data_IF_162177327304
#
_entry.id   IF_162177327304
#
_cell.length_a   1.000
_cell.length_b   1.000
_cell.length_c   1.000
_cell.angle_alpha   90.00
_cell.angle_beta   90.00
_cell.angle_gamma   90.00
#
_symmetry.space_group_name_H-M   'P 1'
#
loop_
_entity.id
_entity.type
_entity.pdbx_description
1 polymer ?
#
# COMPACT_ATOMS: atom_id res chain seq x y z
N UNK A 1 -36.86 -17.60 -16.24
CA UNK A 1 -37.56 -16.13 -15.48
C UNK A 1 -35.94 -16.11 -14.97
N UNK A 2 -35.10 -15.59 -15.52
CA UNK A 2 -33.40 -14.98 -15.00
C UNK A 2 -34.09 -14.23 -13.82
N UNK A 3 -33.01 -14.74 -12.74
CA UNK A 3 -33.21 -13.49 -11.83
C UNK A 3 -32.21 -12.53 -11.98
N UNK A 4 -32.99 -11.37 -11.61
CA UNK A 4 -31.55 -10.09 -11.85
C UNK A 4 -31.14 -10.20 -10.58
N UNK A 5 -29.66 -10.28 -10.88
CA UNK A 5 -29.12 -10.39 -9.30
C UNK A 5 -28.71 -8.32 -9.21
N UNK A 6 -28.87 -7.92 -8.27
CA UNK A 6 -28.40 -6.63 -7.80
C UNK A 6 -26.88 -6.42 -7.64
N UNK A 7 -26.20 -5.88 -9.00
CA UNK A 7 -25.06 -5.35 -8.95
C UNK A 7 -25.13 -3.88 -8.10
N UNK A 8 -24.21 -4.30 -6.78
CA UNK A 8 -24.64 -3.30 -5.78
C UNK A 8 -23.12 -2.38 -6.68
N UNK A 9 -23.65 -1.20 -6.94
CA UNK A 9 -22.54 0.10 -7.14
C UNK A 9 -21.28 -0.35 -6.43
N UNK A 10 -20.20 -0.47 -6.67
CA UNK A 10 -18.50 -0.69 -6.64
C UNK A 10 -18.10 0.57 -5.52
N UNK A 11 -18.55 0.14 -4.69
CA UNK A 11 -17.88 1.14 -3.27
C UNK A 11 -16.82 2.08 -3.39
N UNK A 12 -15.92 1.36 -4.50
CA UNK A 12 -14.47 1.88 -4.88
C UNK A 12 -14.78 3.24 -5.57
N UNK A 13 -16.08 4.08 -5.86
CA UNK A 13 -15.69 4.69 -6.87
C UNK A 13 -16.16 6.65 -6.38
N UNK A 14 -16.13 6.68 -4.78
CA UNK A 14 -15.99 7.39 -3.86
C UNK A 14 -14.85 8.04 -3.98
N UNK A 15 -14.62 9.14 -4.41
CA UNK A 15 -13.17 10.23 -4.80
C UNK A 15 -12.84 9.99 -3.21
N UNK A 16 -13.94 10.77 -2.28
CA UNK A 16 -13.75 10.95 -0.88
C UNK A 16 -13.74 9.67 -0.27
N UNK A 17 -13.85 8.16 -0.65
CA UNK A 17 -13.98 7.15 0.39
C UNK A 17 -12.37 7.17 1.11
N UNK A 18 -12.25 7.67 2.50
CA UNK A 18 -11.30 7.22 3.20
C UNK A 18 -10.75 5.62 3.06
N UNK A 19 -9.62 5.23 3.23
CA UNK A 19 -9.67 3.66 3.94
C UNK A 19 -9.82 3.12 5.16
N UNK A 20 -10.70 2.33 5.51
CA UNK A 20 -10.82 1.59 6.90
C UNK A 20 -9.01 1.16 7.37
N UNK A 21 -8.28 1.99 7.33
CA UNK A 21 -6.77 1.49 7.77
C UNK A 21 -7.23 0.39 9.27
N UNK A 22 -8.11 0.75 9.94
CA UNK A 22 -7.89 -0.33 11.17
C UNK A 22 -8.45 -1.69 10.54
N UNK A 23 -9.91 -1.41 9.90
CA UNK A 23 -9.92 -2.95 9.30
C UNK A 23 -8.98 -3.19 8.43
N UNK A 24 -8.77 -3.00 7.54
CA UNK A 24 -7.69 -3.33 6.38
C UNK A 24 -6.23 -4.12 7.28
N UNK A 25 -5.66 -3.32 8.14
CA UNK A 25 -4.79 -4.17 9.29
C UNK A 25 -4.95 -4.98 9.85
N UNK A 26 -6.36 -5.12 10.53
CA UNK A 26 -6.67 -6.27 11.35
C UNK A 26 -7.21 -7.77 9.95
N UNK A 27 -7.25 -7.14 8.87
CA UNK A 27 -7.46 -8.22 7.99
C UNK A 27 -6.15 -8.68 7.17
N UNK A 28 -4.93 -8.11 7.44
CA UNK A 28 -3.96 -8.55 7.08
C UNK A 28 -3.30 -8.91 8.02
N UNK A 29 -3.65 -8.78 9.42
CA UNK A 29 -2.85 -9.12 9.94
C UNK A 29 -3.34 -10.69 10.50
N UNK A 30 -4.84 -10.77 10.20
CA UNK A 30 -5.20 -12.44 10.51
C UNK A 30 -4.27 -13.07 9.28
N UNK A 31 -4.51 -12.54 8.04
CA UNK A 31 -3.97 -13.33 6.97
C UNK A 31 -2.93 -14.03 6.61
N UNK A 32 -1.70 -13.32 7.51
CA UNK A 32 -0.12 -13.17 7.26
C UNK A 32 -0.17 -14.33 8.58
N UNK A 33 -0.62 -14.45 9.71
CA UNK A 33 -0.49 -15.35 10.78
C UNK A 33 -1.29 -16.67 10.23
N UNK A 34 -2.17 -16.90 9.93
CA UNK A 34 -2.67 -17.81 9.15
C UNK A 34 -2.05 -18.86 8.26
N UNK A 35 -1.32 -17.75 7.01
CA UNK A 35 -0.68 -18.20 5.83
C UNK A 35 0.64 -18.52 6.29
N UNK A 36 1.39 -17.79 6.98
CA UNK A 36 2.63 -17.59 7.01
C UNK A 36 3.55 -18.25 8.30
N UNK A 37 2.53 -18.59 8.83
CA UNK A 37 3.26 -19.26 10.15
C UNK A 37 4.33 -18.21 11.12
N UNK A 38 4.07 -16.85 10.75
CA UNK A 38 4.94 -15.97 11.09
C UNK A 38 4.22 -15.52 12.82
N UNK A 39 5.06 -14.77 13.48
CA UNK A 39 4.63 -14.64 14.96
C UNK A 39 3.98 -13.26 15.20
N UNK A 40 2.99 -13.56 16.06
CA UNK A 40 2.20 -12.24 15.83
C UNK A 40 2.41 -10.81 15.90
N UNK A 41 3.87 -10.90 16.66
CA UNK A 41 4.10 -9.36 15.85
C UNK A 41 4.66 -8.97 14.54
N UNK A 42 5.70 -10.07 14.44
CA UNK A 42 5.48 -10.07 12.91
C UNK A 42 4.44 -9.36 11.82
N UNK A 43 3.32 -10.46 11.99
CA UNK A 43 2.70 -10.08 11.33
C UNK A 43 1.53 -8.70 11.98
N UNK A 44 1.81 -8.08 12.81
CA UNK A 44 1.12 -7.08 13.10
C UNK A 44 2.36 -5.68 12.33
N UNK A 45 3.37 -5.92 12.58
CA UNK A 45 4.30 -4.74 11.59
C UNK A 45 4.14 -4.87 10.50
N UNK A 46 4.35 -6.18 9.98
CA UNK A 46 3.45 -6.21 8.16
C UNK A 46 2.24 -5.24 8.36
N UNK A 47 0.90 -5.48 8.85
CA UNK A 47 -0.23 -5.03 8.92
C UNK A 47 0.07 -3.36 8.98
N UNK A 48 1.12 -2.72 9.78
CA UNK A 48 1.30 -1.85 10.18
C UNK A 48 1.39 -1.08 8.79
N UNK A 49 2.93 -1.41 8.12
CA UNK A 49 3.49 -0.97 7.33
C UNK A 49 2.75 -0.60 5.90
N UNK A 50 1.74 -2.20 6.07
CA UNK A 50 1.07 -1.93 4.56
C UNK A 50 0.15 -1.21 5.03
N UNK A 51 -0.19 -0.28 5.84
CA UNK A 51 -1.57 0.75 5.70
C UNK A 51 -1.12 2.07 6.04
N UNK A 52 0.02 2.52 6.84
CA UNK A 52 0.71 3.79 7.45
C UNK A 52 0.41 5.11 6.01
N UNK A 53 0.27 4.43 4.70
CA UNK A 53 0.89 5.16 3.43
C UNK A 53 -0.85 4.93 2.94
N UNK A 54 -1.81 4.82 3.50
CA UNK A 54 -2.86 4.46 2.76
C UNK A 54 -3.44 6.00 2.11
N UNK A 55 -3.19 7.12 2.92
CA UNK A 55 -3.85 8.37 2.87
C UNK A 55 -3.12 8.89 1.25
N UNK A 56 -1.34 8.53 1.28
CA UNK A 56 -0.74 8.77 -0.02
C UNK A 56 -1.06 7.45 -1.12
N UNK A 57 -2.06 6.81 -1.01
CA UNK A 57 -2.27 5.83 -1.84
C UNK A 57 -3.45 6.40 -2.33
N UNK A 58 -4.12 6.82 -1.41
CA UNK A 58 -5.57 7.47 -1.74
C UNK A 58 -5.68 8.67 -3.09
N UNK A 59 -4.89 9.53 -2.52
CA UNK A 59 -4.34 10.91 -3.21
C UNK A 59 -3.56 10.37 -4.51
N UNK A 60 -2.87 9.58 -4.44
CA UNK A 60 -1.85 8.99 -5.92
C UNK A 60 -3.10 8.51 -6.75
N UNK A 61 -4.32 7.44 -6.34
CA UNK A 61 -5.06 7.11 -7.39
C UNK A 61 -6.59 8.30 -7.05
N UNK A 62 -6.61 9.03 -6.68
CA UNK A 62 -7.88 9.82 -7.37
C UNK A 62 -6.68 10.97 -8.26
N UNK A 63 -5.13 11.28 -8.52
CA UNK A 63 -4.81 11.84 -9.53
C UNK A 63 -4.35 10.58 -10.62
N UNK A 64 -4.74 9.59 -10.34
CA UNK A 64 -4.85 8.81 -11.70
C UNK A 64 -5.64 8.79 -12.44
N UNK A 65 -7.03 8.93 -11.42
CA UNK A 65 -8.28 9.08 -12.12
C UNK A 65 -8.36 10.11 -12.84
N UNK A 66 -8.08 10.91 -12.05
CA UNK A 66 -7.93 12.44 -12.94
C UNK A 66 -7.19 13.80 -12.96
N UNK A 67 -6.31 13.24 -13.87
CA UNK A 67 -5.04 14.08 -13.92
C UNK A 67 -4.59 15.78 -14.29
N UNK A 68 -5.95 15.93 -14.86
CA UNK A 68 -5.63 17.45 -15.19
C UNK A 68 -6.90 18.17 -13.82
N UNK A 69 -7.04 17.56 -12.67
CA UNK A 69 -7.19 17.93 -11.39
C UNK A 69 -6.59 18.44 -10.52
N UNK A 70 -5.12 18.13 -10.34
CA UNK A 70 -4.71 18.68 -9.47
C UNK A 70 -3.72 19.92 -10.13
N UNK A 71 -3.05 20.64 -9.89
CA UNK A 71 -2.14 21.58 -10.43
C UNK A 71 -0.54 20.63 -10.31
N UNK A 72 0.18 21.32 -11.00
CA UNK A 72 1.92 20.69 -11.22
C UNK A 72 2.95 20.87 -9.82
N UNK A 73 2.02 21.90 -9.39
CA UNK A 73 2.70 21.82 -7.62
C UNK A 73 2.94 21.00 -6.66
N UNK A 74 0.87 20.82 -6.39
CA UNK A 74 0.48 20.13 -5.52
C UNK A 74 0.80 18.65 -6.21
N UNK A 75 0.88 18.46 -7.13
CA UNK A 75 1.58 16.79 -7.83
C UNK A 75 2.94 16.63 -7.58
N UNK A 76 4.06 17.10 -7.69
CA UNK A 76 5.37 17.46 -7.31
C UNK A 76 5.25 17.15 -5.58
N UNK A 77 4.89 17.70 -4.81
CA UNK A 77 4.54 17.68 -3.53
C UNK A 77 3.94 15.73 -3.14
N UNK A 78 2.84 15.56 -3.79
CA UNK A 78 2.49 14.12 -4.04
C UNK A 78 3.25 12.93 -4.58
N UNK A 79 4.03 13.51 -5.47
CA UNK A 79 5.11 12.39 -6.24
C UNK A 79 6.32 12.47 -4.95
N UNK A 80 6.67 13.64 -4.24
CA UNK A 80 7.68 13.16 -3.25
C UNK A 80 7.29 12.89 -2.29
N UNK A 81 6.23 12.61 -1.72
CA UNK A 81 5.55 12.14 -0.44
C UNK A 81 5.09 10.95 -0.67
N UNK A 82 4.80 10.39 -1.90
CA UNK A 82 4.58 8.99 -2.05
C UNK A 82 5.51 8.22 -2.02
N UNK A 83 7.07 8.49 -3.02
CA UNK A 83 8.25 8.33 -3.19
C UNK A 83 9.40 7.95 -2.30
N UNK A 84 8.60 8.70 -1.15
CA UNK A 84 10.29 8.65 0.07
C UNK A 84 9.35 8.03 1.26
N UNK A 85 8.21 7.98 1.42
CA UNK A 85 7.29 7.32 2.26
C UNK A 85 6.79 5.80 2.00
N UNK A 86 6.51 5.46 1.22
CA UNK A 86 5.93 4.30 0.58
C UNK A 86 6.30 3.11 0.45
N UNK A 87 7.59 3.63 -0.47
CA UNK A 87 8.99 2.45 -0.78
C UNK A 87 9.48 1.86 0.82
N UNK A 88 9.42 2.53 1.59
CA UNK A 88 10.31 1.81 3.08
C UNK A 88 9.46 1.35 3.61
N UNK A 89 8.08 1.59 3.65
CA UNK A 89 7.48 0.73 4.18
C UNK A 89 7.01 -0.57 3.05
N UNK A 90 7.19 -0.38 2.24
CA UNK A 90 6.67 -1.51 1.71
C UNK A 90 8.24 -2.58 1.70
N UNK A 91 9.19 -1.88 1.08
CA UNK A 91 10.51 -2.40 2.10
C UNK A 91 10.49 -3.37 3.09
N UNK A 92 9.88 -2.50 4.29
CA UNK A 92 10.03 -3.14 5.36
C UNK A 92 8.67 -4.35 5.72
N UNK A 93 7.95 -4.15 4.92
CA UNK A 93 6.85 -5.17 5.35
C UNK A 93 7.22 -6.33 4.05
N UNK A 94 7.89 -6.14 2.94
CA UNK A 94 8.43 -7.04 2.07
C UNK A 94 9.48 -8.00 2.71
N UNK A 95 10.17 -7.17 3.49
CA UNK A 95 11.15 -8.10 4.30
C UNK A 95 10.59 -9.15 5.77
N UNK A 96 10.31 -8.38 5.93
CA UNK A 96 9.12 -9.12 7.57
C UNK A 96 8.58 -10.39 6.74
N UNK A 97 7.52 -10.10 5.41
CA UNK A 97 6.78 -11.38 5.11
C UNK A 97 7.37 -12.34 4.36
N UNK A 98 8.64 -12.51 3.76
CA UNK A 98 8.94 -13.04 2.64
C UNK A 98 10.68 -13.54 3.42
N UNK A 99 11.21 -12.87 4.47
CA UNK A 99 12.15 -12.87 5.00
C UNK A 99 13.75 -12.82 3.93
N UNK A 100 13.12 -12.45 2.26
CA UNK A 100 14.28 -12.13 1.16
C UNK A 100 14.78 -11.02 1.34
N UNK A 101 16.12 -10.89 0.80
CA UNK A 101 16.69 -9.60 0.40
C UNK A 101 15.96 -8.24 -0.10
N UNK A 102 16.02 -7.46 -0.17
CA UNK A 102 15.63 -6.07 -1.41
C UNK A 102 16.25 -6.34 -2.13
N UNK A 103 15.98 -6.21 -3.76
CA UNK A 103 16.87 -6.63 -4.71
C UNK A 103 16.62 -5.21 -5.39
N UNK A 104 17.87 -4.71 -6.44
CA UNK A 104 18.11 -3.38 -6.86
C UNK A 104 17.90 -4.34 -8.47
N UNK A 105 16.96 -4.79 -8.85
CA UNK A 105 16.21 -5.16 -10.06
C UNK A 105 16.47 -4.41 -11.27
N UNK A 106 16.26 -3.37 -11.09
CA UNK A 106 16.22 -1.96 -12.22
C UNK A 106 17.98 -1.59 -12.42
N UNK A 107 18.34 -1.64 -11.25
CA UNK A 107 19.91 -1.25 -11.03
C UNK A 107 19.84 0.95 -11.24
N UNK A 108 19.16 1.12 -9.82
CA UNK A 108 19.19 2.56 -10.04
C UNK A 108 19.58 2.88 -9.23
N UNK A 109 20.47 2.06 -7.86
CA UNK A 109 21.01 2.42 -6.51
C UNK A 109 20.03 2.22 -5.50
N UNK A 110 18.57 1.58 -5.59
CA UNK A 110 17.62 1.77 -5.36
C UNK A 110 17.91 0.92 -3.62
N UNK A 111 18.74 0.35 -3.83
CA UNK A 111 19.29 -0.65 -2.33
C UNK A 111 20.88 -0.21 -1.86
N UNK A 112 21.31 0.11 -1.24
CA UNK A 112 22.74 0.19 -0.71
C UNK A 112 23.01 -1.22 -1.24
N UNK A 113 24.77 -1.44 -1.25
CA UNK A 113 24.97 -2.65 -1.10
C UNK A 113 25.40 -2.97 0.57
N UNK A 114 25.29 -4.10 0.96
CA UNK A 114 25.08 -4.39 2.49
C UNK A 114 26.72 -4.18 2.67
N UNK A 115 27.62 -3.52 2.91
CA UNK A 115 29.30 -3.22 3.26
C UNK A 115 29.22 -4.04 4.48
N UNK A 116 29.46 -5.98 4.06
CA UNK A 116 29.81 -6.80 5.77
C UNK A 116 31.09 -6.68 5.39
#
# INVERSE_FOLDING_TARGET
>A
MAQDLPTEPDRLDDPAASFDAARIAARIEAAVQDGAGLTPQAAREIAFHMTDWLDELARYAAFCRSPDAIDDAALADLLTAFLCHVPEHLAAAGRLHTGLPLQDIFGVGAVEPNER
#
